data_IF_151697596864
#
_entry.id   IF_151697596864
#
_cell.length_a   1.000
_cell.length_b   1.000
_cell.length_c   1.000
_cell.angle_alpha   90.00
_cell.angle_beta   90.00
_cell.angle_gamma   90.00
#
_symmetry.space_group_name_H-M   'P 1'
#
loop_
_entity.id
_entity.type
_entity.pdbx_description
1 polymer ?
#
# COMPACT_ATOMS: atom_id res chain seq x y z
N UNK A 1 19.66 18.62 -1.61
CA UNK A 1 17.89 18.84 -1.57
C UNK A 1 18.50 17.71 -0.54
N UNK A 2 16.96 17.55 0.35
CA UNK A 2 17.00 16.82 0.86
C UNK A 2 16.37 15.08 0.24
N UNK A 3 16.59 13.91 0.73
CA UNK A 3 16.69 12.65 -0.05
C UNK A 3 14.90 12.17 0.06
N UNK A 4 14.19 13.31 -0.29
CA UNK A 4 13.12 13.34 -0.46
C UNK A 4 12.08 12.00 -0.68
N UNK A 5 12.22 11.11 -1.78
CA UNK A 5 11.81 9.97 -2.10
C UNK A 5 12.27 9.11 -1.27
N UNK A 6 13.16 9.15 -0.56
CA UNK A 6 13.90 7.87 0.45
C UNK A 6 13.11 7.78 1.50
N UNK A 7 12.79 9.57 1.90
CA UNK A 7 12.00 9.25 3.13
C UNK A 7 10.63 8.93 3.12
N UNK A 8 10.05 9.08 1.65
CA UNK A 8 8.53 8.42 0.91
C UNK A 8 8.28 6.58 1.00
N UNK A 9 9.90 6.20 0.85
CA UNK A 9 10.04 4.50 1.00
C UNK A 9 10.00 4.37 2.24
N UNK A 10 10.22 5.35 3.31
CA UNK A 10 10.75 4.87 4.44
C UNK A 10 9.31 4.80 5.35
N UNK A 11 8.81 5.60 4.87
CA UNK A 11 7.38 5.63 5.36
C UNK A 11 6.88 4.41 4.64
N UNK A 12 6.40 4.21 3.81
CA UNK A 12 5.98 2.88 3.19
C UNK A 12 6.44 1.15 3.56
N UNK A 13 7.74 1.58 4.02
CA UNK A 13 8.02 0.38 4.73
C UNK A 13 7.81 0.57 6.10
N UNK A 14 7.47 1.49 7.00
CA UNK A 14 7.41 1.85 8.38
C UNK A 14 5.72 1.33 8.31
N UNK A 15 4.84 1.53 6.91
CA UNK A 15 3.10 0.70 7.42
C UNK A 15 3.00 -0.63 6.89
N UNK A 16 4.50 -1.11 6.37
CA UNK A 16 4.61 -2.68 5.81
C UNK A 16 5.18 -3.18 7.06
N UNK A 17 5.91 -2.72 8.14
CA UNK A 17 6.50 -2.99 9.87
C UNK A 17 5.12 -2.97 10.17
N UNK A 18 4.24 -1.96 9.97
CA UNK A 18 3.01 -1.80 11.18
C UNK A 18 1.99 -2.98 11.20
N UNK A 19 1.91 -3.03 9.53
CA UNK A 19 1.27 -4.46 9.34
C UNK A 19 1.67 -5.87 9.85
N UNK A 20 2.61 -6.22 9.76
CA UNK A 20 3.73 -7.23 10.70
C UNK A 20 3.57 -7.33 11.72
N UNK A 21 3.19 -6.53 12.77
CA UNK A 21 2.93 -6.60 14.00
C UNK A 21 1.60 -6.23 14.59
N UNK A 22 0.57 -5.87 13.58
CA UNK A 22 -0.89 -6.27 13.66
C UNK A 22 -1.40 -7.17 13.37
N UNK A 23 -0.83 -8.23 12.39
CA UNK A 23 -0.77 -9.39 11.35
C UNK A 23 -0.05 -10.04 13.23
N UNK A 24 0.99 -10.23 13.18
CA UNK A 24 1.40 -11.09 14.62
C UNK A 24 0.60 -11.22 15.78
N UNK A 25 -0.14 -9.95 15.60
CA UNK A 25 -0.58 -9.77 17.58
C UNK A 25 -2.04 -10.48 17.18
N UNK A 26 -2.58 -10.12 15.68
CA UNK A 26 -4.32 -10.92 15.18
C UNK A 26 -4.00 -12.32 15.25
N UNK A 27 -3.10 -12.71 14.59
CA UNK A 27 -2.66 -14.32 14.80
C UNK A 27 -2.99 -14.98 16.27
N UNK A 28 -2.05 -14.20 16.97
CA UNK A 28 -1.74 -14.73 18.44
C UNK A 28 -3.05 -14.59 18.83
N UNK A 29 -3.84 -13.90 18.79
CA UNK A 29 -5.43 -13.18 19.65
C UNK A 29 -6.26 -14.51 18.99
N UNK A 30 -6.37 -14.34 17.75
CA UNK A 30 -6.91 -15.76 17.08
C UNK A 30 -6.45 -16.69 17.61
N UNK A 31 -5.36 -17.19 17.83
CA UNK A 31 -4.92 -19.02 18.42
C UNK A 31 -5.39 -18.74 19.66
N UNK A 32 -4.80 -17.64 20.56
CA UNK A 32 -5.73 -17.65 22.12
C UNK A 32 -6.85 -17.90 22.67
N UNK A 33 -7.82 -17.46 21.25
CA UNK A 33 -9.21 -17.43 21.82
C UNK A 33 -9.86 -19.07 21.21
N UNK A 34 -8.93 -19.81 20.78
CA UNK A 34 -9.22 -21.39 20.34
C UNK A 34 -8.99 -21.84 21.77
N UNK A 35 -8.36 -21.59 22.79
CA UNK A 35 -7.85 -22.45 23.92
C UNK A 35 -8.66 -21.98 24.92
N UNK A 36 -8.98 -20.41 25.05
CA UNK A 36 -9.54 -19.71 25.75
C UNK A 36 -10.25 -18.47 25.60
N UNK A 37 -11.90 -18.97 25.16
CA UNK A 37 -12.63 -17.70 24.82
C UNK A 37 -12.63 -16.57 25.27
N UNK A 38 -12.95 -16.88 26.37
CA UNK A 38 -13.41 -15.77 27.57
C UNK A 38 -11.75 -14.56 27.49
N UNK A 39 -10.84 -14.39 26.56
CA UNK A 39 -9.93 -13.24 27.03
C UNK A 39 -10.70 -11.95 25.90
N UNK A 40 -11.19 -12.24 25.30
CA UNK A 40 -12.41 -11.14 24.63
C UNK A 40 -12.77 -10.10 25.36
N UNK A 41 -13.38 -10.32 26.63
CA UNK A 41 -14.37 -9.58 27.41
C UNK A 41 -15.64 -9.65 26.84
N UNK A 42 -16.43 -8.60 27.02
CA UNK A 42 -17.70 -8.41 26.94
C UNK A 42 -18.05 -7.70 25.53
N UNK A 43 -17.31 -6.39 25.18
CA UNK A 43 -17.21 -5.35 24.02
C UNK A 43 -16.63 -6.09 22.48
N UNK A 44 -15.69 -7.11 22.60
CA UNK A 44 -15.31 -7.75 21.42
C UNK A 44 -15.97 -9.47 20.91
N UNK A 45 -16.71 -9.62 19.70
CA UNK A 45 -16.80 -10.98 19.55
C UNK A 45 -16.05 -11.56 18.45
N UNK A 46 -15.57 -12.55 19.02
CA UNK A 46 -14.52 -13.59 17.80
C UNK A 46 -15.06 -13.15 16.71
N UNK A 47 -15.90 -13.20 16.27
CA UNK A 47 -16.25 -12.88 14.37
C UNK A 47 -15.76 -11.20 14.26
N UNK A 48 -15.61 -10.45 15.22
CA UNK A 48 -15.19 -9.45 14.37
C UNK A 48 -13.52 -9.49 14.30
N UNK A 49 -13.19 -10.22 15.30
CA UNK A 49 -11.64 -10.48 14.93
C UNK A 49 -11.11 -10.85 13.78
N UNK A 50 -11.94 -11.91 13.48
CA UNK A 50 -12.08 -13.22 11.96
C UNK A 50 -12.07 -12.19 11.16
N UNK A 51 -13.61 -11.16 11.01
CA UNK A 51 -13.32 -10.49 10.22
C UNK A 51 -12.29 -9.49 10.30
N UNK A 52 -11.97 -8.90 11.14
CA UNK A 52 -10.79 -8.29 11.08
C UNK A 52 -9.44 -8.42 10.76
N UNK A 53 -8.69 -9.78 10.57
CA UNK A 53 -7.90 -10.45 10.41
C UNK A 53 -7.65 -10.61 8.67
N UNK A 54 -9.36 -11.18 8.56
CA UNK A 54 -9.20 -11.56 7.18
C UNK A 54 -9.04 -10.14 6.28
N UNK A 55 -9.68 -8.84 6.55
CA UNK A 55 -9.38 -7.62 5.85
C UNK A 55 -8.06 -7.11 6.56
N UNK A 56 -7.14 -7.51 6.92
CA UNK A 56 -6.15 -6.22 7.54
C UNK A 56 -5.07 -6.27 6.29
N UNK A 57 -4.71 -7.35 5.74
CA UNK A 57 -4.00 -7.12 4.27
C UNK A 57 -4.00 -5.79 3.45
N UNK A 58 -5.23 -6.25 2.96
CA UNK A 58 -6.12 -5.29 2.25
C UNK A 58 -6.11 -3.81 2.38
N UNK A 59 -6.86 -3.24 4.28
CA UNK A 59 -6.53 -2.22 4.39
C UNK A 59 -5.31 -1.47 4.46
N UNK A 60 -3.94 -2.32 4.91
CA UNK A 60 -2.80 -2.15 4.92
C UNK A 60 -1.95 -1.41 3.50
N UNK A 61 -2.44 -2.44 2.50
CA UNK A 61 -2.42 -2.26 1.01
C UNK A 61 -2.87 -0.93 0.59
N UNK A 62 -4.06 -0.38 1.14
CA UNK A 62 -4.82 0.58 0.68
C UNK A 62 -4.14 1.78 1.30
N UNK A 63 -3.40 1.83 2.56
CA UNK A 63 -2.62 2.43 3.19
C UNK A 63 -1.23 3.02 2.92
N UNK A 64 -0.70 1.57 2.36
CA UNK A 64 1.32 2.03 1.55
C UNK A 64 0.40 2.74 0.17
N UNK A 65 -0.27 2.09 -0.54
CA UNK A 65 -0.48 2.99 -1.68
C UNK A 65 -1.18 4.50 -1.75
N UNK A 66 -1.71 4.73 -0.65
CA UNK A 66 -2.35 6.54 -0.32
C UNK A 66 -0.83 7.20 0.10
N UNK A 67 0.34 6.34 0.99
CA UNK A 67 1.51 6.54 0.70
C UNK A 67 2.53 6.73 -0.79
N UNK A 68 2.27 6.20 -1.12
CA UNK A 68 2.75 6.40 -2.62
C UNK A 68 2.63 7.30 -3.22
N UNK A 69 1.02 7.29 -3.44
CA UNK A 69 0.14 8.47 -4.30
C UNK A 69 0.86 9.58 -3.85
N UNK A 70 0.88 9.97 -2.53
CA UNK A 70 1.39 11.79 -1.68
C UNK A 70 2.49 11.50 -2.35
N UNK A 71 3.82 10.56 -2.70
CA UNK A 71 5.15 10.86 -3.05
C UNK A 71 4.80 11.46 -3.94
N UNK A 72 3.92 10.45 -5.30
CA UNK A 72 4.00 11.28 -6.90
C UNK A 72 3.46 12.45 -6.64
N UNK A 73 2.26 12.99 -5.52
CA UNK A 73 1.62 14.16 -5.62
C UNK A 73 2.74 15.12 -5.21
N UNK A 74 3.57 14.98 -4.46
CA UNK A 74 4.55 15.75 -4.24
C UNK A 74 5.36 16.36 -4.86
N UNK A 75 6.47 14.95 -5.67
CA UNK A 75 7.16 15.21 -6.64
C UNK A 75 6.19 16.09 -7.79
N UNK A 76 5.32 15.63 -8.10
CA UNK A 76 4.39 17.10 -9.38
C UNK A 76 4.49 18.27 -9.17
N UNK A 77 4.19 18.10 -7.70
CA UNK A 77 4.41 19.97 -7.31
C UNK A 77 5.72 20.42 -7.28
N UNK A 78 6.53 19.48 -6.61
CA UNK A 78 8.55 20.15 -6.37
C UNK A 78 8.59 20.32 -7.80
N UNK A 79 8.40 19.76 -8.99
CA UNK A 79 8.62 20.15 -10.73
C UNK A 79 7.50 21.01 -11.19
N UNK A 80 6.62 21.67 -10.23
CA UNK A 80 5.52 22.45 -11.27
C UNK A 80 4.90 21.97 -12.34
N UNK A 81 4.83 20.40 -12.50
CA UNK A 81 4.38 19.73 -13.22
C UNK A 81 2.53 19.83 -13.24
N UNK A 82 2.17 20.04 -14.35
CA UNK A 82 0.48 20.27 -14.71
C UNK A 82 -0.14 18.90 -14.29
N UNK A 83 -0.59 19.19 -12.76
CA UNK A 83 -1.20 18.17 -12.08
C UNK A 83 -2.03 17.19 -12.74
N UNK A 84 -2.02 15.95 -13.01
CA UNK A 84 -3.07 14.76 -13.98
C UNK A 84 -4.21 14.68 -13.17
N UNK A 85 -5.50 14.18 -13.56
CA UNK A 85 -6.71 13.91 -12.93
C UNK A 85 -6.64 12.33 -13.07
N UNK A 86 -6.73 12.24 -11.81
CA UNK A 86 -7.11 10.74 -11.21
C UNK A 86 -5.45 9.80 -11.09
N UNK A 87 -5.12 8.82 -10.04
CA UNK A 87 -4.18 8.07 -10.19
C UNK A 87 -3.14 7.40 -11.33
N UNK A 88 -4.24 7.14 -11.91
CA UNK A 88 -3.36 6.14 -13.11
C UNK A 88 -2.63 7.12 -14.12
N UNK A 89 -3.10 8.47 -14.38
CA UNK A 89 -2.38 9.75 -15.49
C UNK A 89 -1.15 10.14 -14.16
N UNK A 90 -1.41 10.46 -13.28
CA UNK A 90 -0.47 10.56 -12.16
C UNK A 90 0.70 9.57 -12.22
N UNK A 91 0.87 8.27 -12.23
CA UNK A 91 1.93 7.66 -12.10
C UNK A 91 2.57 7.76 -13.62
N UNK A 92 1.36 7.46 -14.62
CA UNK A 92 2.08 7.58 -15.99
C UNK A 92 3.22 8.59 -16.16
N UNK A 93 2.18 9.72 -15.92
CA UNK A 93 2.86 11.58 -15.91
C UNK A 93 4.48 11.29 -14.94
N UNK A 94 4.65 10.50 -13.99
CA UNK A 94 5.83 10.49 -13.45
C UNK A 94 6.62 9.69 -13.98
N UNK A 95 6.27 8.20 -14.59
CA UNK A 95 7.29 7.41 -15.46
C UNK A 95 7.73 8.13 -16.38
N UNK A 96 7.15 8.85 -17.30
CA UNK A 96 7.52 9.84 -18.45
C UNK A 96 8.59 10.44 -18.31
N UNK A 97 8.39 11.35 -17.19
CA UNK A 97 9.04 12.25 -16.47
C UNK A 97 10.54 11.75 -15.90
N UNK A 98 10.10 10.95 -15.23
CA UNK A 98 11.59 9.89 -14.99
C UNK A 98 12.35 8.51 -15.86
N UNK A 99 11.86 8.77 -16.84
CA UNK A 99 12.21 7.81 -17.53
C UNK A 99 12.10 5.97 -16.96
N UNK A 100 11.35 6.03 -16.37
CA UNK A 100 10.93 5.03 -15.79
C UNK A 100 10.28 3.50 -16.86
N UNK A 101 11.30 2.47 -16.47
CA UNK A 101 11.18 1.46 -17.20
C UNK A 101 9.05 0.89 -17.31
N UNK A 102 8.75 1.00 -18.75
CA UNK A 102 7.09 0.36 -18.32
C UNK A 102 7.08 -0.72 -17.48
N UNK A 103 7.55 -1.96 -17.17
CA UNK A 103 7.52 -2.92 -16.81
C UNK A 103 7.49 -2.14 -14.84
N UNK A 104 7.93 -1.39 -14.95
CA UNK A 104 8.19 -1.21 -13.18
C UNK A 104 6.61 -0.04 -12.80
N UNK A 105 6.44 0.74 -14.27
CA UNK A 105 4.99 1.28 -13.56
C UNK A 105 4.26 0.17 -14.15
N UNK A 106 3.81 -0.66 -14.75
CA UNK A 106 2.47 -1.72 -15.12
C UNK A 106 2.77 -2.55 -13.52
N UNK A 107 3.91 -2.96 -12.89
CA UNK A 107 3.73 -3.60 -11.40
C UNK A 107 2.90 -2.27 -10.80
N UNK A 108 2.92 -1.33 -10.99
CA UNK A 108 2.72 -0.51 -9.99
C UNK A 108 0.79 -0.33 -10.54
N UNK A 109 0.96 -0.21 -11.37
CA UNK A 109 -0.84 -0.58 -12.29
C UNK A 109 -1.28 -1.90 -11.45
N UNK A 110 -0.97 -2.66 -11.29
CA UNK A 110 -1.92 -3.87 -10.71
C UNK A 110 -1.66 -3.64 -9.12
N UNK A 111 -0.71 -3.20 -8.78
CA UNK A 111 -1.07 -2.52 -7.54
C UNK A 111 -2.48 -1.55 -6.98
N UNK A 112 -2.37 -0.64 -7.70
CA UNK A 112 -3.28 0.06 -8.17
C UNK A 112 -4.83 -0.20 -8.65
N UNK A 113 -4.85 -1.24 -9.50
CA UNK A 113 -6.24 -2.51 -9.87
C UNK A 113 -6.08 -2.97 -8.33
N UNK A 114 -5.43 -3.74 -7.83
CA UNK A 114 -5.89 -4.13 -6.43
C UNK A 114 -6.70 -3.68 -5.61
N UNK A 115 -6.35 -2.87 -5.08
CA UNK A 115 -6.52 -1.27 -4.23
C UNK A 115 -7.95 -1.35 -4.94
N UNK A 116 -8.22 -0.69 -6.11
CA UNK A 116 -9.12 -0.38 -6.57
C UNK A 116 -10.60 -1.12 -6.49
N UNK A 117 -9.93 -2.66 -6.48
CA UNK A 117 -11.12 -3.90 -6.15
C UNK A 117 -11.34 -3.39 -4.63
N UNK A 118 -10.16 -3.58 -4.12
CA UNK A 118 -10.47 -3.27 -2.21
C UNK A 118 -10.94 -2.57 -1.99
N UNK A 119 -11.46 -1.15 -2.62
CA UNK A 119 -11.95 0.47 -1.97
C UNK A 119 -13.78 0.33 -2.86
N UNK A 120 -13.88 -0.41 -3.88
CA UNK A 120 -15.05 -0.19 -4.94
C UNK A 120 -15.91 -1.39 -5.05
N UNK A 121 -15.62 -2.46 -3.95
CA UNK A 121 -16.40 -3.68 -3.87
C UNK A 121 -16.48 -4.25 -5.84
N UNK A 122 -15.53 -4.26 -6.50
CA UNK A 122 -16.03 -4.14 -7.92
C UNK A 122 -15.63 -6.00 -8.38
N UNK A 123 -16.67 -6.37 -9.18
CA UNK A 123 -16.50 -8.12 -9.33
C UNK A 123 -15.73 -8.24 -10.22
N UNK A 124 -15.03 -7.42 -10.74
CA UNK A 124 -13.27 -8.07 -11.74
C UNK A 124 -12.52 -8.63 -10.53
N UNK A 125 -12.05 -9.88 -11.25
CA UNK A 125 -10.77 -10.79 -10.82
C UNK A 125 -9.83 -10.70 -11.62
N UNK A 126 -8.81 -9.71 -10.17
CA UNK A 126 -7.63 -9.21 -10.57
C UNK A 126 -6.80 -10.19 -9.66
N UNK A 127 -5.89 -10.72 -9.72
CA UNK A 127 -4.81 -11.67 -9.66
C UNK A 127 -4.35 -10.41 -8.07
N UNK A 128 -5.07 -11.31 -6.66
CA UNK A 128 -4.39 -10.83 -5.49
C UNK A 128 -2.88 -10.30 -5.10
N UNK A 129 -2.66 -8.79 -5.33
CA UNK A 129 -1.19 -8.51 -4.67
C UNK A 129 -1.19 -9.10 -3.05
N UNK A 130 0.21 -9.63 -2.88
CA UNK A 130 0.78 -9.60 -1.33
C UNK A 130 1.23 -8.37 -0.91
N UNK A 131 1.18 -8.18 0.17
CA UNK A 131 1.58 -6.58 1.09
C UNK A 131 3.07 -6.57 0.50
N UNK A 132 4.50 -7.65 0.61
CA UNK A 132 5.76 -7.76 0.76
C UNK A 132 6.05 -6.76 -0.81
N UNK A 133 5.16 -7.66 -2.03
CA UNK A 133 5.80 -8.08 -3.34
C UNK A 133 4.51 -6.44 -3.61
N UNK A 134 3.44 -5.90 -2.86
CA UNK A 134 3.06 -3.99 -2.98
C UNK A 134 4.42 -3.36 -3.02
N UNK A 135 4.70 -3.54 -1.59
CA UNK A 135 6.01 -2.73 -0.92
C UNK A 135 7.01 -2.61 -2.18
N UNK A 136 7.69 -3.77 -2.08
CA UNK A 136 8.56 -4.09 -3.12
C UNK A 136 8.89 -2.95 -4.35
N UNK A 137 7.56 -3.39 -4.84
CA UNK A 137 7.10 -2.11 -6.63
C UNK A 137 7.02 -1.17 -6.32
N UNK A 138 6.57 -0.45 -5.31
CA UNK A 138 6.17 0.86 -5.63
C UNK A 138 7.50 1.48 -4.52
N UNK A 139 8.65 0.99 -3.79
CA UNK A 139 9.86 1.04 -4.01
C UNK A 139 10.95 1.21 -4.67
N UNK A 140 10.62 0.27 -5.58
CA UNK A 140 11.41 0.57 -6.86
C UNK A 140 11.08 1.43 -8.01
N UNK A 141 9.77 2.25 -7.69
CA UNK A 141 9.16 2.89 -8.97
C UNK A 141 9.79 4.09 -8.32
N UNK A 142 9.76 4.48 -6.53
CA UNK A 142 10.17 5.52 -6.31
C UNK A 142 12.37 5.69 -5.97
N UNK A 143 12.35 4.49 -6.11
CA UNK A 143 14.01 4.51 -6.10
C UNK A 143 14.19 5.30 -7.58
N UNK A 144 13.62 4.84 -8.61
CA UNK A 144 13.75 5.21 -9.80
C UNK A 144 13.34 6.78 -9.74
N UNK A 145 12.23 7.46 -9.07
CA UNK A 145 12.10 8.63 -8.63
C UNK A 145 13.51 9.38 -8.49
N UNK A 146 13.89 8.92 -7.45
CA UNK A 146 15.03 9.30 -6.50
C UNK A 146 16.01 10.25 -7.15
N UNK A 147 16.68 9.45 -8.26
CA UNK A 147 17.76 9.41 -9.24
C UNK A 147 17.13 11.39 -9.73
N UNK A 148 16.09 11.86 -9.59
CA UNK A 148 16.02 13.14 -10.07
C UNK A 148 15.36 14.05 -9.52
N UNK A 149 14.84 13.54 -8.42
CA UNK A 149 14.28 14.49 -7.46
C UNK A 149 15.49 15.21 -6.74
#
# INVERSE_FOLDING_TARGET
MLNEAFDWMTRIKAVEREYGAIRFVTDRLLEEMTVNPAILGNRIIRRDIVTASSHLEGTYIVRIFSEFETALQHFIRAFHIRKPRGTEPLINRVRDRCRIPQADAEAVHKVREYRNILVHERTKFVVPVDMREATRVLCIFLSRVQGIW
#
